data_IF_773766435287
#
_entry.id   IF_773766435287
#
_cell.length_a   1.000
_cell.length_b   1.000
_cell.length_c   1.000
_cell.angle_alpha   90.00
_cell.angle_beta   90.00
_cell.angle_gamma   90.00
#
_symmetry.space_group_name_H-M   'P 1'
#
loop_
_entity.id
_entity.type
_entity.pdbx_description
1 polymer ?
#
# COMPACT_ATOMS: atom_id res chain seq x y z
N UNK A 1 -5.96 -9.29 -47.55
CA UNK A 1 -5.12 -8.78 -45.95
C UNK A 1 -5.00 -9.43 -44.70
N UNK A 2 -5.03 -10.45 -44.20
CA UNK A 2 -5.16 -11.35 -43.62
C UNK A 2 -4.97 -10.78 -42.01
N UNK A 3 -6.15 -11.00 -41.17
CA UNK A 3 -6.25 -10.85 -40.04
C UNK A 3 -5.46 -12.02 -39.45
N UNK A 4 -4.68 -11.91 -38.27
CA UNK A 4 -4.23 -13.29 -37.64
C UNK A 4 -4.87 -13.35 -36.75
N UNK A 5 -5.60 -15.14 -36.81
CA UNK A 5 -6.41 -15.62 -35.89
C UNK A 5 -5.54 -15.36 -34.95
N UNK A 6 -5.85 -15.51 -33.53
CA UNK A 6 -4.66 -15.14 -32.52
C UNK A 6 -5.30 -16.95 -31.97
N UNK A 7 -4.88 -18.52 -32.32
CA UNK A 7 -5.49 -19.90 -32.15
C UNK A 7 -5.41 -19.79 -30.66
N UNK A 8 -6.04 -19.31 -29.17
CA UNK A 8 -5.86 -19.60 -27.96
C UNK A 8 -6.13 -21.45 -28.08
N UNK A 9 -5.33 -22.22 -27.42
CA UNK A 9 -5.67 -23.22 -27.24
C UNK A 9 -5.79 -23.55 -25.84
N UNK A 10 -6.84 -24.37 -25.15
CA UNK A 10 -7.58 -23.91 -23.78
C UNK A 10 -6.68 -25.63 -23.82
N UNK A 11 -6.32 -26.41 -22.68
CA UNK A 11 -6.15 -27.69 -22.11
C UNK A 11 -6.86 -27.54 -20.95
N UNK A 12 -7.64 -28.55 -20.85
CA UNK A 12 -8.54 -28.97 -19.71
C UNK A 12 -7.91 -29.94 -19.03
N UNK A 13 -7.06 -29.82 -17.53
CA UNK A 13 -6.45 -30.55 -16.75
C UNK A 13 -7.89 -31.30 -15.54
N UNK A 14 -8.10 -32.42 -15.96
CA UNK A 14 -8.54 -32.73 -14.86
C UNK A 14 -8.35 -33.38 -13.53
N UNK A 15 -9.23 -33.35 -12.64
CA UNK A 15 -8.73 -33.05 -10.72
C UNK A 15 -8.01 -34.12 -10.67
N UNK A 16 -8.54 -35.49 -11.54
CA UNK A 16 -7.92 -37.13 -11.58
C UNK A 16 -6.23 -36.83 -12.05
N UNK A 17 -6.21 -35.96 -13.30
CA UNK A 17 -4.90 -35.91 -13.52
C UNK A 17 -3.89 -35.33 -12.57
N UNK A 18 -4.14 -34.58 -12.07
CA UNK A 18 -3.58 -33.54 -11.11
C UNK A 18 -3.41 -34.45 -9.62
N UNK A 19 -4.51 -35.14 -8.90
CA UNK A 19 -4.32 -36.34 -8.31
C UNK A 19 -3.09 -37.51 -8.21
N UNK A 20 -3.05 -37.80 -9.72
CA UNK A 20 -2.45 -38.72 -9.96
C UNK A 20 -1.12 -38.76 -10.33
N UNK A 21 -0.67 -37.22 -10.87
CA UNK A 21 0.78 -36.37 -10.68
C UNK A 21 1.33 -35.97 -9.34
N UNK A 22 0.43 -35.70 -8.25
CA UNK A 22 0.92 -35.88 -6.83
C UNK A 22 0.89 -36.83 -6.04
N UNK A 23 0.26 -37.84 -6.34
CA UNK A 23 0.52 -39.20 -5.61
C UNK A 23 1.60 -40.04 -5.69
N UNK A 24 2.33 -39.65 -7.70
CA UNK A 24 3.76 -40.03 -8.26
C UNK A 24 4.57 -39.46 -8.59
N UNK A 25 4.68 -38.04 -8.32
CA UNK A 25 5.49 -36.74 -8.55
C UNK A 25 5.69 -36.23 -7.47
N UNK A 26 6.62 -36.44 -6.97
CA UNK A 26 7.40 -35.46 -5.19
C UNK A 26 7.80 -33.84 -5.88
N UNK A 27 8.42 -33.97 -7.27
CA UNK A 27 8.97 -32.65 -7.71
C UNK A 27 7.26 -31.88 -7.97
N UNK A 28 6.27 -32.11 -8.86
CA UNK A 28 5.37 -31.57 -9.06
C UNK A 28 4.80 -31.20 -7.85
N UNK A 29 4.66 -31.82 -6.35
CA UNK A 29 4.03 -31.24 -5.49
C UNK A 29 5.19 -30.27 -5.17
N UNK A 30 6.30 -30.25 -4.39
CA UNK A 30 6.88 -29.04 -4.44
C UNK A 30 6.90 -28.01 -5.33
N UNK A 31 6.53 -27.84 -6.84
CA UNK A 31 6.60 -26.91 -7.44
C UNK A 31 5.32 -26.38 -7.55
N UNK A 32 4.30 -26.55 -7.18
CA UNK A 32 2.77 -26.33 -6.72
C UNK A 32 2.74 -25.79 -5.23
N UNK A 33 3.48 -26.16 -4.02
CA UNK A 33 3.65 -25.60 -2.97
C UNK A 33 4.34 -24.28 -3.20
N UNK A 34 5.60 -24.06 -4.21
CA UNK A 34 6.24 -23.26 -4.03
C UNK A 34 5.70 -21.89 -5.14
N UNK A 35 4.64 -22.37 -5.99
CA UNK A 35 3.45 -21.45 -6.56
C UNK A 35 2.56 -20.65 -5.90
N UNK A 36 2.06 -21.82 -5.13
CA UNK A 36 1.29 -21.45 -3.95
C UNK A 36 1.50 -20.37 -2.98
N UNK A 37 3.31 -20.78 -2.71
CA UNK A 37 3.38 -19.78 -1.31
C UNK A 37 3.81 -18.37 -1.88
N UNK A 38 4.13 -18.66 -3.01
CA UNK A 38 4.54 -17.20 -3.53
C UNK A 38 3.40 -15.96 -3.86
N UNK A 39 2.28 -17.09 -4.80
CA UNK A 39 1.14 -16.28 -4.77
C UNK A 39 0.47 -16.10 -3.32
N UNK A 40 0.27 -16.54 -2.22
CA UNK A 40 -0.18 -16.31 -0.95
C UNK A 40 0.79 -14.86 -0.97
N UNK A 41 2.31 -14.82 -1.03
CA UNK A 41 3.18 -13.77 -0.54
C UNK A 41 2.82 -12.24 -1.15
N UNK A 42 2.02 -12.53 -2.44
CA UNK A 42 1.97 -11.68 -3.49
C UNK A 42 0.47 -10.93 -2.59
N UNK A 43 -0.33 -12.04 -2.58
CA UNK A 43 -1.55 -11.82 -2.27
C UNK A 43 -1.51 -10.70 -0.54
N UNK A 44 -0.63 -11.32 0.22
CA UNK A 44 -0.25 -10.52 1.89
C UNK A 44 0.42 -9.14 1.29
N UNK A 45 0.86 -8.89 0.15
CA UNK A 45 1.63 -8.08 -0.26
C UNK A 45 0.71 -6.60 -0.47
N UNK A 46 -0.09 -7.37 -1.45
CA UNK A 46 -1.09 -6.57 -1.69
C UNK A 46 -2.10 -5.81 -0.87
N UNK A 47 -2.59 -6.62 -0.08
CA UNK A 47 -3.34 -6.45 1.24
C UNK A 47 -2.64 -5.25 1.85
N UNK A 48 -0.94 -5.53 2.47
CA UNK A 48 -0.61 -4.56 3.22
C UNK A 48 -0.60 -3.46 2.63
N UNK A 49 -0.24 -3.19 1.30
CA UNK A 49 -0.35 -2.12 0.43
C UNK A 49 -1.37 -1.42 0.37
N UNK A 50 -2.94 -1.92 0.51
CA UNK A 50 -3.91 -0.87 -0.03
C UNK A 50 -4.17 -0.74 1.77
N UNK A 51 -3.84 -1.45 2.74
CA UNK A 51 -4.35 -1.19 4.02
C UNK A 51 -2.90 -0.10 4.33
N UNK A 52 -1.52 -0.31 3.85
CA UNK A 52 -1.12 1.58 4.20
C UNK A 52 -1.66 2.51 3.29
N UNK A 53 -2.19 2.10 1.87
CA UNK A 53 -2.14 3.34 1.37
C UNK A 53 -3.75 4.39 1.99
N UNK A 54 -4.27 3.00 2.52
CA UNK A 54 -5.83 3.84 3.62
C UNK A 54 -5.48 4.51 4.97
N UNK A 55 -4.17 3.78 5.46
CA UNK A 55 -3.67 4.38 6.38
C UNK A 55 -2.64 5.29 6.06
N UNK A 56 -2.20 6.29 4.78
CA UNK A 56 -1.91 7.12 4.69
C UNK A 56 -2.71 8.07 4.22
N UNK A 57 -3.91 7.90 3.55
CA UNK A 57 -4.50 8.70 3.22
C UNK A 57 -5.58 9.47 4.75
N UNK A 58 -5.86 8.35 5.35
CA UNK A 58 -6.39 8.73 6.89
C UNK A 58 -5.30 9.89 7.48
N UNK A 59 -4.03 9.73 7.26
CA UNK A 59 -3.06 10.93 7.87
C UNK A 59 -3.13 11.78 7.15
N UNK A 60 -2.73 11.72 6.16
CA UNK A 60 -2.81 12.81 4.83
C UNK A 60 -4.21 13.82 5.45
N UNK A 61 -5.27 12.77 5.50
CA UNK A 61 -6.50 13.80 5.71
C UNK A 61 -6.56 14.56 6.77
N UNK A 62 -5.88 14.27 7.65
CA UNK A 62 -5.92 14.46 9.48
C UNK A 62 -4.70 15.74 9.22
N UNK A 63 -3.61 15.78 8.86
CA UNK A 63 -2.50 16.86 8.80
C UNK A 63 -2.81 17.91 7.65
N UNK A 64 -4.09 17.59 6.51
CA UNK A 64 -4.71 18.34 5.73
C UNK A 64 -5.86 19.21 6.63
N UNK A 65 -6.62 18.88 7.67
CA UNK A 65 -7.21 19.62 8.35
C UNK A 65 -6.46 20.37 9.75
N UNK A 66 -5.56 19.93 9.82
CA UNK A 66 -4.70 20.59 10.99
C UNK A 66 -3.75 22.00 10.21
N UNK A 67 -3.55 21.82 8.93
CA UNK A 67 -2.86 22.47 7.81
C UNK A 67 -4.57 23.62 7.40
N UNK A 68 -3.97 24.97 8.49
CA UNK A 68 -4.86 26.27 7.63
C UNK A 68 -5.17 26.07 6.09
N UNK A 69 -5.59 26.66 5.94
CA UNK A 69 -6.23 26.41 4.52
C UNK A 69 -5.48 27.59 3.79
N UNK A 70 -4.34 27.25 3.16
CA UNK A 70 -3.37 27.63 2.51
C UNK A 70 -3.21 27.44 0.54
N UNK A 71 -2.64 28.71 0.42
CA UNK A 71 -2.81 28.51 -1.53
C UNK A 71 -2.21 27.32 -1.66
N UNK A 72 -2.31 27.00 -3.18
CA UNK A 72 -1.74 26.08 -3.55
C UNK A 72 -0.41 26.52 -3.95
N UNK A 73 0.70 25.31 -3.53
CA UNK A 73 2.22 25.78 -4.02
C UNK A 73 3.02 26.32 -2.94
N UNK A 74 2.46 26.31 -1.67
CA UNK A 74 3.12 26.95 -0.34
C UNK A 74 3.48 25.93 0.32
N UNK A 75 4.44 26.25 1.11
CA UNK A 75 5.13 25.38 1.73
C UNK A 75 4.30 25.99 3.33
N UNK A 76 2.93 24.83 3.97
CA UNK A 76 2.96 24.79 5.24
C UNK A 76 3.64 24.26 6.61
N UNK A 77 3.83 24.83 7.51
CA UNK A 77 4.62 24.23 8.81
C UNK A 77 3.81 24.71 9.87
N UNK A 78 3.06 23.43 10.45
CA UNK A 78 2.60 23.45 11.58
C UNK A 78 2.93 22.46 13.26
N UNK A 79 2.62 22.73 14.20
CA UNK A 79 3.03 21.87 15.45
C UNK A 79 1.69 20.91 15.38
N UNK A 80 1.71 20.05 16.11
CA UNK A 80 0.91 18.98 16.06
C UNK A 80 0.46 19.14 17.86
N UNK A 81 -0.43 19.37 17.70
CA UNK A 81 -1.05 19.33 19.58
C UNK A 81 -1.21 18.40 20.19
N UNK A 82 -1.19 17.13 19.58
CA UNK A 82 -1.35 15.31 20.28
C UNK A 82 0.04 14.91 20.09
N UNK A 83 -0.26 14.09 21.10
CA UNK A 83 1.33 12.67 20.63
C UNK A 83 0.99 11.63 19.43
N UNK A 84 1.99 11.23 19.22
CA UNK A 84 1.60 9.78 18.04
C UNK A 84 0.32 8.98 18.36
N UNK A 85 1.16 8.92 19.53
CA UNK A 85 -0.36 7.84 19.80
C UNK A 85 -1.60 8.03 20.41
N UNK A 86 -1.91 9.51 20.20
CA UNK A 86 -3.47 10.26 20.62
C UNK A 86 -3.71 10.26 19.21
N UNK A 87 -2.83 10.36 17.60
CA UNK A 87 -3.21 10.47 16.53
C UNK A 87 -3.60 9.28 16.14
N UNK A 88 -2.67 7.75 16.32
CA UNK A 88 -3.20 7.00 15.91
C UNK A 88 -4.36 6.31 15.84
N UNK A 89 -4.99 6.53 17.79
CA UNK A 89 -5.95 6.00 18.26
C UNK A 89 -6.93 6.97 17.63
N UNK A 90 -7.06 8.48 16.84
CA UNK A 90 -7.92 8.79 16.21
C UNK A 90 -8.42 8.53 14.61
N UNK A 91 -7.12 7.61 14.62
CA UNK A 91 -6.91 7.65 13.15
C UNK A 91 -7.41 5.44 13.12
N UNK A 92 -7.77 5.23 14.11
CA UNK A 92 -8.01 3.86 14.19
C UNK A 92 -6.99 3.30 13.69
N UNK A 93 -5.64 3.05 13.62
CA UNK A 93 -4.88 2.53 12.87
C UNK A 93 -3.47 2.50 14.62
N UNK A 94 -2.70 1.18 14.63
CA UNK A 94 -2.05 1.09 15.29
C UNK A 94 -0.71 2.20 15.17
N UNK A 95 -0.25 2.00 16.68
CA UNK A 95 1.27 3.57 16.44
C UNK A 95 2.41 3.07 15.66
N UNK A 96 2.30 1.90 15.32
CA UNK A 96 3.42 1.20 14.59
C UNK A 96 2.75 1.50 13.71
N UNK A 97 2.05 1.41 12.82
CA UNK A 97 1.22 1.46 11.40
C UNK A 97 1.38 3.01 11.37
N UNK A 98 1.07 4.16 12.05
CA UNK A 98 1.80 5.77 11.93
C UNK A 98 3.16 5.68 11.76
N UNK A 99 3.72 5.15 12.74
CA UNK A 99 5.07 5.61 12.71
C UNK A 99 5.62 4.96 11.40
N UNK A 100 5.72 3.95 10.78
CA UNK A 100 5.47 3.50 9.33
C UNK A 100 5.10 4.50 7.96
N UNK A 101 3.88 5.41 8.20
CA UNK A 101 3.56 5.42 7.53
C UNK A 101 4.34 7.44 7.57
N UNK A 102 3.99 7.76 8.19
CA UNK A 102 5.14 9.11 8.52
C UNK A 102 6.40 8.79 7.91
N UNK A 103 7.09 7.97 8.30
CA UNK A 103 8.50 7.84 7.86
C UNK A 103 8.72 7.63 6.07
N UNK A 104 7.64 6.83 5.65
CA UNK A 104 7.00 6.53 3.64
C UNK A 104 6.82 8.24 3.64
N UNK A 105 5.84 8.60 4.21
CA UNK A 105 5.97 10.49 3.12
C UNK A 105 6.57 11.25 3.45
N UNK A 106 7.84 11.13 4.49
CA UNK A 106 9.23 11.92 4.72
C UNK A 106 10.22 11.28 3.50
N UNK A 107 10.01 9.86 3.57
CA UNK A 107 10.65 9.47 2.43
C UNK A 107 10.54 9.65 0.88
N UNK A 108 9.49 10.03 0.66
CA UNK A 108 8.93 10.54 -0.43
C UNK A 108 8.94 12.08 -0.77
N UNK A 109 9.20 12.63 0.07
CA UNK A 109 9.82 14.11 0.53
C UNK A 109 8.02 14.73 0.33
N UNK A 110 7.30 14.09 0.84
CA UNK A 110 5.95 15.02 1.06
C UNK A 110 5.91 15.85 1.93
N UNK A 111 6.43 15.32 3.26
CA UNK A 111 6.32 15.88 4.39
C UNK A 111 8.49 16.25 5.37
N UNK A 112 8.07 17.04 5.98
CA UNK A 112 9.18 16.87 6.87
C UNK A 112 8.81 16.85 8.49
N UNK A 113 9.53 15.90 9.33
CA UNK A 113 9.03 16.35 10.60
C UNK A 113 10.36 16.49 11.21
N UNK A 114 10.17 17.95 12.16
CA UNK A 114 11.07 18.28 13.08
C UNK A 114 10.38 18.44 14.40
N UNK A 115 10.47 17.28 14.87
CA UNK A 115 10.35 16.82 16.77
C UNK A 115 8.44 16.79 16.60
N UNK A 116 7.74 18.08 16.96
CA UNK A 116 6.38 18.10 17.07
C UNK A 116 5.89 18.97 15.68
N UNK A 117 6.89 19.58 14.97
CA UNK A 117 6.76 20.22 13.34
C UNK A 117 6.23 19.52 12.48
N UNK A 118 5.71 19.84 11.73
CA UNK A 118 5.09 19.16 10.24
C UNK A 118 5.63 20.08 9.22
N UNK A 119 6.14 20.20 8.31
CA UNK A 119 6.36 20.81 6.69
C UNK A 119 5.91 20.31 6.26
N UNK A 120 5.23 20.77 5.23
CA UNK A 120 4.65 20.35 3.84
C UNK A 120 4.81 21.31 2.90
N UNK A 121 5.95 20.94 1.83
CA UNK A 121 6.63 21.68 0.99
C UNK A 121 6.02 21.58 -0.19
N UNK A 122 5.01 20.71 -0.04
CA UNK A 122 4.42 21.25 -1.52
C UNK A 122 2.45 20.65 -0.68
N UNK A 123 1.74 21.37 -0.82
CA UNK A 123 0.50 20.63 -0.40
C UNK A 123 -0.16 20.25 -1.78
N UNK A 124 -0.37 20.21 -2.81
CA UNK A 124 -0.88 20.25 -4.11
C UNK A 124 -0.72 19.13 -4.33
N UNK A 125 0.92 18.28 -3.93
CA UNK A 125 1.21 16.99 -4.35
C UNK A 125 1.10 16.11 -3.20
N UNK A 126 0.89 16.75 -1.94
CA UNK A 126 0.50 15.98 -0.41
C UNK A 126 -1.17 15.64 -0.88
N UNK A 127 -1.94 16.87 -1.48
CA UNK A 127 -3.38 16.29 -1.81
C UNK A 127 -3.60 15.09 -2.37
N UNK A 128 -3.22 15.25 -3.62
CA UNK A 128 -3.01 14.17 -4.42
C UNK A 128 -2.55 12.70 -3.99
N UNK A 129 -1.28 12.95 -3.83
CA UNK A 129 -0.94 11.47 -2.86
C UNK A 129 -2.23 11.00 -2.12
N UNK A 130 -2.56 11.89 -1.33
CA UNK A 130 -3.82 11.64 -0.29
C UNK A 130 -4.88 11.03 -0.98
N UNK A 131 -5.16 11.37 -2.49
CA UNK A 131 -6.77 11.22 -3.04
C UNK A 131 -7.42 12.53 -2.87
N UNK A 132 -7.14 13.40 -2.32
CA UNK A 132 -7.52 14.91 -2.16
C UNK A 132 -7.87 16.13 -3.13
#
# INVERSE_FOLDING_TARGET
MALARFLFKMFFISKQAVDACLANNQDFARILIANLSTQLQHFAHQIATLTLHNAARRVIGYLLHHAEASKAGEAISFTLPSSKNNIASHLNISPETLSRTFRQLSDLNLMLINGKTITIPNMEKFRHFGGF
#
